data_IF_358660072341
#
_entry.id   IF_358660072341
#
_cell.length_a   1.000
_cell.length_b   1.000
_cell.length_c   1.000
_cell.angle_alpha   90.00
_cell.angle_beta   90.00
_cell.angle_gamma   90.00
#
_symmetry.space_group_name_H-M   'P 1'
#
loop_
_entity.id
_entity.type
_entity.pdbx_description
1 polymer ?
#
# COMPACT_ATOMS: atom_id res chain seq x y z
N UNK A 1 -16.62 -2.33 15.48
CA UNK A 1 -17.52 -2.01 14.36
C UNK A 1 -18.90 -0.95 14.73
N UNK A 2 -18.70 -1.28 15.83
CA UNK A 2 -20.01 -0.16 16.93
C UNK A 2 -19.51 1.20 17.54
N UNK A 3 -18.37 1.82 17.13
CA UNK A 3 -17.55 3.21 17.12
C UNK A 3 -17.06 3.75 16.04
N UNK A 4 -17.68 3.53 14.84
CA UNK A 4 -17.55 3.87 13.49
C UNK A 4 -16.52 3.54 12.81
N UNK A 5 -16.35 3.62 11.30
CA UNK A 5 -15.33 3.31 10.58
C UNK A 5 -13.74 3.79 11.09
N UNK A 6 -12.62 3.69 10.35
CA UNK A 6 -11.61 4.60 10.52
C UNK A 6 -11.48 5.84 9.42
N UNK A 7 -11.51 6.88 10.23
CA UNK A 7 -11.35 8.62 9.60
C UNK A 7 -10.47 9.20 9.88
N UNK A 8 -9.89 9.60 8.81
CA UNK A 8 -8.45 10.56 8.98
C UNK A 8 -7.89 11.07 7.68
N UNK A 9 -6.78 11.57 7.75
CA UNK A 9 -6.55 12.04 6.56
C UNK A 9 -5.66 11.40 6.02
N UNK A 10 -5.66 11.32 4.57
CA UNK A 10 -4.84 10.07 3.50
C UNK A 10 -4.11 11.23 2.96
N UNK A 11 -2.59 9.86 3.14
CA UNK A 11 -1.74 10.83 2.27
C UNK A 11 -1.47 10.08 1.04
N UNK A 12 -1.66 9.68 -0.38
CA UNK A 12 -1.48 9.05 -1.69
C UNK A 12 0.18 9.49 -1.61
N UNK A 13 1.22 8.33 -1.85
CA UNK A 13 2.13 8.40 -2.66
C UNK A 13 2.15 7.65 -4.17
N UNK A 14 1.90 8.26 -5.12
CA UNK A 14 1.60 7.40 -6.09
C UNK A 14 2.95 7.12 -6.98
N UNK A 15 3.40 6.18 -6.75
CA UNK A 15 5.02 5.42 -6.98
C UNK A 15 4.65 5.12 -8.24
N UNK A 16 3.62 4.65 -9.13
CA UNK A 16 3.40 4.04 -10.37
C UNK A 16 3.53 5.32 -11.08
N UNK A 17 3.18 6.82 -10.84
CA UNK A 17 3.39 7.94 -11.48
C UNK A 17 4.32 8.42 -11.48
N UNK A 18 5.79 8.53 -10.52
CA UNK A 18 6.89 8.97 -10.17
C UNK A 18 7.78 7.62 -10.95
N UNK A 19 7.72 6.17 -11.07
CA UNK A 19 8.33 5.55 -11.97
C UNK A 19 8.01 5.76 -13.35
N UNK A 20 6.94 5.93 -13.30
CA UNK A 20 7.20 6.27 -15.17
C UNK A 20 7.48 8.02 -15.71
N UNK A 21 7.63 8.46 -14.91
CA UNK A 21 8.19 9.63 -14.87
C UNK A 21 9.87 9.42 -14.75
N UNK A 22 10.36 9.14 -14.23
CA UNK A 22 11.87 8.87 -13.33
C UNK A 22 12.57 7.37 -14.69
N UNK A 23 11.39 6.82 -15.43
CA UNK A 23 11.92 5.77 -16.22
C UNK A 23 12.23 4.07 -15.41
N UNK A 24 11.79 4.77 -14.36
CA UNK A 24 11.92 3.25 -13.38
C UNK A 24 10.81 2.21 -13.71
N UNK A 25 11.39 0.59 -14.67
CA UNK A 25 10.09 -0.08 -14.81
C UNK A 25 8.87 -0.40 -13.29
N UNK A 26 7.97 -0.55 -14.20
CA UNK A 26 6.93 -1.44 -12.92
C UNK A 26 7.30 -2.62 -12.97
N UNK A 27 7.23 -3.68 -12.02
CA UNK A 27 7.45 -4.91 -11.70
C UNK A 27 6.26 -5.68 -10.92
N UNK A 28 4.60 -5.21 -10.97
CA UNK A 28 3.75 -5.17 -9.57
C UNK A 28 3.72 -6.62 -9.65
N UNK A 29 3.85 -7.74 -10.34
CA UNK A 29 4.09 -9.10 -10.36
C UNK A 29 5.13 -10.18 -10.07
N UNK A 30 5.85 -9.45 -9.51
CA UNK A 30 7.33 -9.78 -9.54
C UNK A 30 7.65 -9.64 -7.95
N UNK A 31 8.54 -10.41 -7.47
CA UNK A 31 9.13 -9.77 -6.02
C UNK A 31 10.11 -9.14 -6.34
N UNK A 32 9.58 -7.59 -5.73
CA UNK A 32 10.12 -6.79 -5.81
C UNK A 32 10.43 -5.49 -4.84
N UNK A 33 11.35 -4.53 -4.13
CA UNK A 33 10.73 -4.02 -2.94
C UNK A 33 10.87 -2.33 -3.50
N UNK A 34 9.95 -1.70 -3.42
CA UNK A 34 10.50 0.20 -3.05
C UNK A 34 11.14 0.50 -2.11
N UNK A 35 11.84 0.67 -2.69
CA UNK A 35 13.15 1.25 -1.19
C UNK A 35 12.53 2.31 -0.28
N UNK A 36 12.72 2.15 0.92
CA UNK A 36 12.69 3.31 1.70
C UNK A 36 12.72 4.53 1.91
N UNK A 37 13.78 4.40 0.52
CA UNK A 37 14.26 5.90 0.06
C UNK A 37 14.03 6.40 -1.13
N UNK A 38 12.99 5.70 -1.51
CA UNK A 38 11.91 6.31 -3.11
C UNK A 38 10.81 6.49 -2.00
N UNK A 39 10.61 6.15 -0.74
CA UNK A 39 9.07 6.42 -0.33
C UNK A 39 9.44 8.07 0.27
N UNK A 40 10.59 7.74 1.19
CA UNK A 40 10.72 9.37 1.02
C UNK A 40 11.02 10.58 0.05
N UNK A 41 11.13 10.39 -0.66
CA UNK A 41 11.52 11.10 -2.01
C UNK A 41 10.36 11.41 -2.01
N UNK A 42 9.49 10.79 -2.45
CA UNK A 42 7.77 10.70 -3.05
C UNK A 42 7.35 11.41 -2.13
N UNK A 43 7.32 11.45 -0.67
CA UNK A 43 6.77 12.32 0.21
C UNK A 43 7.06 13.13 0.32
N UNK A 44 8.58 13.68 0.49
CA UNK A 44 9.35 15.22 0.30
C UNK A 44 8.88 15.96 -1.21
N UNK A 45 8.75 15.45 -2.66
CA UNK A 45 8.05 15.69 -3.53
C UNK A 45 6.78 16.51 -3.87
N UNK A 46 5.66 15.66 -2.71
CA UNK A 46 4.46 15.93 -2.49
C UNK A 46 4.69 17.18 -1.98
N UNK A 47 5.43 17.41 -0.93
CA UNK A 47 5.43 18.99 -0.26
C UNK A 47 4.51 18.30 0.99
N UNK A 48 3.85 17.28 1.33
CA UNK A 48 2.96 17.09 2.71
C UNK A 48 4.23 17.00 3.59
N UNK A 49 3.60 17.56 5.07
CA UNK A 49 4.11 17.38 6.09
C UNK A 49 3.20 16.41 6.99
N UNK A 50 3.79 15.00 7.07
CA UNK A 50 3.19 13.95 7.87
C UNK A 50 2.86 14.60 9.15
N UNK A 51 1.33 14.20 9.48
CA UNK A 51 0.77 14.23 11.28
C UNK A 51 0.83 13.24 11.52
N UNK A 52 0.92 13.28 13.28
CA UNK A 52 0.22 12.13 13.87
C UNK A 52 -0.91 11.36 13.64
N UNK A 53 -1.55 10.10 13.31
CA UNK A 53 -2.54 10.17 12.91
C UNK A 53 -2.95 9.94 11.75
N UNK A 54 -2.00 10.06 10.44
CA UNK A 54 -2.33 10.25 8.98
C UNK A 54 -2.35 8.59 8.53
N UNK A 55 -2.96 8.51 7.30
CA UNK A 55 -3.27 7.30 7.18
C UNK A 55 -2.34 6.90 5.67
N UNK A 56 -1.28 6.43 5.60
CA UNK A 56 -0.36 6.36 4.59
C UNK A 56 -0.74 5.37 3.35
N UNK A 57 -1.03 6.27 2.02
CA UNK A 57 -1.43 5.23 0.90
C UNK A 57 -0.45 5.00 -0.22
N UNK A 58 0.28 4.01 -0.55
CA UNK A 58 1.35 3.10 -1.76
C UNK A 58 0.79 2.99 -2.93
N UNK A 59 0.45 3.87 -4.29
CA UNK A 59 -0.14 2.89 -5.22
C UNK A 59 1.09 2.46 -5.79
N UNK A 60 1.46 1.39 -5.95
CA UNK A 60 1.97 0.18 -7.10
C UNK A 60 1.83 0.37 -8.08
N UNK A 61 0.68 0.27 -8.16
CA UNK A 61 0.32 0.08 -9.62
C UNK A 61 -0.28 -0.89 -10.22
N UNK A 62 -0.36 -1.97 -8.95
CA UNK A 62 -1.11 -3.43 -9.63
C UNK A 62 -2.08 -3.61 -10.15
N UNK A 63 -3.24 -2.87 -9.11
CA UNK A 63 -4.84 -2.62 -10.30
C UNK A 63 -4.18 -1.88 -11.25
N UNK A 64 -3.82 -0.78 -11.55
CA UNK A 64 -3.19 -0.44 -13.33
C UNK A 64 -2.89 -1.56 -13.97
N UNK A 65 -1.56 -2.28 -13.98
CA UNK A 65 -1.59 -3.53 -14.90
C UNK A 65 -2.29 -4.70 -14.81
N UNK A 66 -3.32 -5.27 -13.66
CA UNK A 66 -4.00 -6.26 -13.49
C UNK A 66 -5.14 -6.12 -14.28
N UNK A 67 -5.46 -4.70 -14.46
CA UNK A 67 -6.90 -4.19 -15.13
C UNK A 67 -6.44 -4.80 -16.79
N UNK A 68 -5.18 -4.67 -17.27
CA UNK A 68 -4.43 -4.83 -18.74
C UNK A 68 -4.33 -6.24 -18.86
N UNK A 69 -4.63 -7.59 -18.18
CA UNK A 69 -4.55 -8.91 -18.12
C UNK A 69 -5.35 -9.12 -18.91
N UNK A 70 -4.70 -10.25 -19.69
CA UNK A 70 -5.98 -11.52 -20.33
C UNK A 70 -6.52 -12.38 -19.45
N UNK A 71 -7.35 -13.28 -19.57
CA UNK A 71 -7.77 -14.07 -19.28
C UNK A 71 -6.96 -15.09 -18.50
N UNK A 72 -6.25 -15.57 -19.73
CA UNK A 72 -5.04 -16.11 -19.40
C UNK A 72 -3.90 -16.01 -18.76
N UNK A 73 -3.58 -14.77 -19.22
CA UNK A 73 -2.90 -14.08 -18.08
C UNK A 73 -2.88 -14.21 -16.57
N UNK A 74 -4.47 -13.24 -16.50
CA UNK A 74 -4.71 -13.64 -14.72
C UNK A 74 -4.58 -15.03 -14.32
N UNK A 75 -4.83 -16.28 -15.35
CA UNK A 75 -5.03 -17.51 -14.37
C UNK A 75 -3.36 -18.01 -14.04
N UNK A 76 -2.78 -17.58 -15.30
CA UNK A 76 -1.19 -17.65 -15.14
C UNK A 76 -0.62 -17.22 -13.55
N UNK A 77 -0.97 -15.89 -13.12
CA UNK A 77 -0.52 -15.18 -12.18
C UNK A 77 -1.02 -16.82 -10.75
N UNK A 78 -2.63 -16.54 -10.98
CA UNK A 78 -3.46 -17.24 -10.17
C UNK A 78 -3.06 -18.50 -9.66
N UNK A 79 -2.07 -19.37 -10.89
CA UNK A 79 -1.60 -20.84 -10.43
C UNK A 79 -0.13 -20.65 -10.40
N UNK A 80 0.50 -19.32 -9.83
CA UNK A 80 1.89 -19.66 -9.47
C UNK A 80 1.61 -20.18 -8.48
N UNK A 81 2.63 -21.14 -7.35
CA UNK A 81 3.24 -21.65 -6.49
C UNK A 81 3.43 -21.37 -5.27
N UNK A 82 3.50 -19.63 -5.43
CA UNK A 82 4.16 -18.90 -4.50
C UNK A 82 3.55 -17.19 -4.67
N UNK A 83 2.92 -16.80 -4.41
CA UNK A 83 2.32 -15.35 -4.52
C UNK A 83 3.56 -14.14 -5.32
N UNK A 84 3.96 -13.42 -6.16
CA UNK A 84 5.04 -12.23 -6.39
C UNK A 84 4.26 -11.34 -6.52
N UNK A 85 4.72 -10.02 -6.01
CA UNK A 85 4.12 -8.70 -5.91
C UNK A 85 5.43 -8.08 -5.75
N UNK A 86 5.04 -6.80 -5.63
CA UNK A 86 5.78 -5.72 -5.14
C UNK A 86 5.40 -4.81 -4.21
N UNK A 87 6.50 -4.63 -3.19
CA UNK A 87 6.00 -4.00 -2.45
C UNK A 87 6.73 -3.16 -1.79
N UNK A 88 6.31 -2.49 -0.34
CA UNK A 88 7.31 -1.13 0.06
C UNK A 88 8.20 -2.20 1.21
N UNK A 89 9.43 -1.77 0.35
CA UNK A 89 10.51 -2.43 1.62
C UNK A 89 10.70 -2.58 3.04
N UNK A 90 10.80 -4.16 3.06
CA UNK A 90 10.94 -4.56 4.87
C UNK A 90 12.15 -3.78 5.35
N UNK A 91 12.17 -4.26 6.61
CA UNK A 91 13.52 -3.26 7.23
C UNK A 91 13.30 -2.72 8.91
N UNK A 92 13.77 -3.45 9.82
CA UNK A 92 14.06 -1.77 10.95
C UNK A 92 13.91 -0.47 10.27
N UNK A 93 14.51 0.41 9.66
CA UNK A 93 14.71 1.30 8.61
C UNK A 93 13.34 1.78 8.27
N UNK A 94 12.45 0.63 7.66
CA UNK A 94 11.09 0.86 7.26
C UNK A 94 9.76 0.93 8.43
N UNK A 95 10.18 0.37 9.23
CA UNK A 95 9.37 0.25 10.56
C UNK A 95 9.64 1.41 11.40
N UNK A 96 11.01 1.49 11.94
CA UNK A 96 11.31 2.98 12.57
C UNK A 96 10.67 4.07 11.79
N UNK A 97 10.49 4.17 10.63
CA UNK A 97 10.13 5.23 9.88
C UNK A 97 8.78 5.45 9.84
N UNK A 98 8.01 4.50 9.41
CA UNK A 98 5.95 4.02 9.92
C UNK A 98 6.42 4.31 11.07
N UNK A 99 6.92 4.33 12.45
CA UNK A 99 6.64 4.32 14.01
C UNK A 99 7.22 6.07 14.32
N UNK A 100 8.12 6.38 13.68
CA UNK A 100 8.27 7.57 13.95
C UNK A 100 7.46 8.83 13.34
N UNK A 101 7.04 8.25 11.88
CA UNK A 101 5.85 9.29 11.62
C UNK A 101 4.72 9.08 11.99
N UNK A 102 4.05 7.83 13.06
CA UNK A 102 3.11 8.09 14.01
C UNK A 102 1.77 8.06 12.80
N UNK A 103 2.08 6.96 11.90
CA UNK A 103 1.12 6.43 10.71
C UNK A 103 -0.36 5.86 12.04
N UNK A 104 -1.42 6.12 11.70
CA UNK A 104 -2.77 5.65 12.53
C UNK A 104 -2.79 4.00 11.39
N UNK A 105 -3.12 4.12 10.37
CA UNK A 105 -2.54 2.80 9.54
C UNK A 105 -2.02 3.32 7.91
N UNK A 106 -1.53 2.17 7.31
CA UNK A 106 -1.14 1.86 6.13
C UNK A 106 -2.08 1.12 5.08
N UNK A 107 -1.50 1.46 3.44
CA UNK A 107 -2.61 0.61 2.89
C UNK A 107 -1.72 0.63 1.25
N UNK A 108 -1.98 -0.13 0.65
CA UNK A 108 -1.86 -0.69 -0.96
C UNK A 108 -2.81 -0.85 -1.98
N UNK A 109 -2.67 -0.67 -3.08
CA UNK A 109 -3.51 -1.23 -3.99
C UNK A 109 -2.79 -2.81 -4.29
N UNK A 110 -1.67 -3.15 -4.03
CA UNK A 110 -0.98 -4.13 -3.95
C UNK A 110 -1.93 -5.56 -2.68
N UNK A 111 -1.74 -6.73 -3.06
CA UNK A 111 -2.10 -7.71 -2.39
C UNK A 111 -1.58 -7.89 -0.95
N UNK A 112 -0.71 -7.43 -0.62
CA UNK A 112 0.14 -6.89 0.41
C UNK A 112 0.95 -5.64 0.30
N UNK A 113 0.97 -5.05 1.52
CA UNK A 113 1.98 -3.62 1.52
C UNK A 113 3.10 -3.53 1.41
N UNK A 114 3.71 -4.98 1.69
CA UNK A 114 5.22 -5.38 1.75
C UNK A 114 5.50 -6.76 0.35
N UNK A 115 6.51 -6.84 -0.10
CA UNK A 115 6.68 -7.68 -0.84
C UNK A 115 6.38 -9.32 -0.86
N UNK A 116 5.74 -9.40 -2.09
CA UNK A 116 5.41 -11.43 -1.50
C UNK A 116 6.23 -12.09 -2.43
N UNK A 117 6.80 -13.07 -2.16
CA UNK A 117 6.46 -13.90 -0.96
C UNK A 117 6.83 -13.14 0.31
N UNK A 118 6.36 -12.73 1.43
CA UNK A 118 6.83 -11.92 2.78
C UNK A 118 8.43 -12.59 3.25
N UNK A 119 8.41 -13.95 2.86
CA UNK A 119 9.48 -14.75 3.67
C UNK A 119 9.80 -15.24 2.81
N UNK A 120 10.95 -14.49 1.80
CA UNK A 120 11.93 -14.84 0.61
C UNK A 120 13.10 -15.02 1.04
N UNK A 121 14.12 -15.78 0.08
CA UNK A 121 15.62 -15.48 0.37
C UNK A 121 15.97 -14.10 0.57
N UNK A 122 16.55 -13.80 1.56
CA UNK A 122 17.33 -12.54 2.03
C UNK A 122 16.01 -11.71 2.24
N UNK A 123 14.66 -12.09 2.60
CA UNK A 123 13.96 -11.10 3.53
C UNK A 123 14.26 -11.10 4.86
N UNK A 124 14.39 -9.64 5.46
CA UNK A 124 14.68 -9.48 6.95
C UNK A 124 13.50 -10.39 8.04
N UNK A 125 13.49 -11.52 8.27
CA UNK A 125 12.37 -11.83 8.92
C UNK A 125 12.04 -11.54 10.19
N UNK A 126 12.56 -11.06 10.87
CA UNK A 126 12.57 -10.42 12.12
C UNK A 126 11.81 -8.99 11.97
N UNK A 127 12.09 -8.34 10.76
CA UNK A 127 11.41 -7.05 10.61
C UNK A 127 10.30 -7.16 9.11
N UNK A 128 9.21 -7.90 8.93
CA UNK A 128 8.30 -7.65 8.31
C UNK A 128 7.10 -6.67 8.58
N UNK A 129 6.95 -6.16 7.69
CA UNK A 129 5.80 -5.25 8.19
C UNK A 129 4.46 -5.62 7.91
N UNK A 130 4.00 -6.88 8.06
CA UNK A 130 2.96 -7.69 8.88
C UNK A 130 3.20 -8.03 10.08
N UNK A 131 4.34 -8.52 10.28
CA UNK A 131 4.43 -8.68 11.84
C UNK A 131 3.78 -7.10 12.73
N UNK A 132 4.97 -6.69 12.67
CA UNK A 132 5.01 -5.59 13.60
C UNK A 132 4.16 -4.52 13.24
N UNK A 133 3.60 -4.14 12.22
CA UNK A 133 2.16 -3.51 12.04
C UNK A 133 0.79 -4.09 12.62
N UNK A 134 0.49 -5.36 12.38
CA UNK A 134 -0.22 -5.79 12.89
C UNK A 134 -0.69 -6.77 14.30
N UNK A 135 0.72 -7.37 14.47
CA UNK A 135 0.52 -8.24 15.80
C UNK A 135 1.59 -7.16 16.57
N UNK A 136 2.85 -6.77 16.62
CA UNK A 136 3.57 -5.74 17.28
C UNK A 136 2.54 -4.09 17.73
N UNK A 137 2.26 -3.60 16.89
CA UNK A 137 1.85 -2.14 17.03
C UNK A 137 -0.23 -1.82 17.10
N UNK A 138 -0.91 -3.11 16.69
CA UNK A 138 -2.57 -2.92 16.14
C UNK A 138 -2.42 -2.13 15.10
N UNK A 139 -1.57 -1.87 13.71
CA UNK A 139 -1.54 -1.05 13.39
C UNK A 139 -2.28 -1.30 12.04
N UNK A 140 -3.40 -0.99 11.30
CA UNK A 140 -4.23 -1.73 10.28
C UNK A 140 -3.39 -1.63 9.10
N UNK A 141 -3.61 -2.37 8.20
CA UNK A 141 -2.79 -2.69 6.89
C UNK A 141 -4.23 -3.26 6.02
N UNK A 142 -4.60 -2.07 4.56
CA UNK A 142 -5.17 -2.04 3.91
C UNK A 142 -4.78 -2.49 2.64
N UNK A 143 -5.31 -3.57 1.92
CA UNK A 143 -4.87 -4.33 0.67
C UNK A 143 -5.80 -4.28 -0.40
N UNK A 144 -5.47 -4.53 -1.75
CA UNK A 144 -5.75 -4.41 -2.80
C UNK A 144 -7.20 -3.03 -3.29
N UNK A 145 -6.70 -2.08 -2.72
CA UNK A 145 -7.41 -0.50 -2.63
C UNK A 145 -7.30 -0.15 -4.28
N UNK A 146 -8.51 0.30 -4.78
CA UNK A 146 -8.73 0.69 -5.90
C UNK A 146 -8.13 2.04 -5.86
N UNK A 147 -6.19 2.44 -6.33
CA UNK A 147 -6.49 3.66 -6.21
C UNK A 147 -6.22 4.65 -7.39
N UNK A 148 -7.05 4.20 -8.09
CA UNK A 148 -7.01 4.76 -9.98
C UNK A 148 -7.54 6.23 -9.68
N UNK A 149 -8.70 6.20 -9.38
CA UNK A 149 -9.52 7.55 -9.78
C UNK A 149 -9.02 8.09 -8.49
N UNK A 150 -8.43 7.80 -7.04
CA UNK A 150 -8.13 8.92 -6.15
C UNK A 150 -6.79 9.53 -6.66
N UNK A 151 -5.59 8.46 -7.20
CA UNK A 151 -4.54 8.74 -7.17
C UNK A 151 -4.88 10.23 -8.43
N UNK A 152 -5.64 9.74 -10.03
CA UNK A 152 -6.16 10.64 -11.02
C UNK A 152 -6.79 12.33 -10.57
N UNK A 153 -7.36 11.92 -9.23
CA UNK A 153 -8.34 13.02 -8.64
C UNK A 153 -6.85 13.83 -7.95
N UNK A 154 -6.25 13.18 -7.23
CA UNK A 154 -4.88 13.93 -6.51
C UNK A 154 -3.89 14.69 -7.85
N UNK A 155 -3.57 14.00 -8.73
CA UNK A 155 -2.66 14.85 -9.81
C UNK A 155 -3.69 15.83 -10.37
N UNK A 156 -4.92 15.64 -10.71
CA UNK A 156 -5.65 17.09 -11.12
C UNK A 156 -6.01 18.00 -10.02
N UNK A 157 -6.16 18.07 -8.96
CA UNK A 157 -6.14 19.25 -7.75
C UNK A 157 -4.81 19.40 -7.40
N UNK A 158 -3.39 18.75 -8.00
CA UNK A 158 -1.60 18.94 -7.52
C UNK A 158 -2.08 18.66 -5.74
N UNK A 159 -2.30 17.96 -5.10
CA UNK A 159 -2.71 17.59 -3.66
C UNK A 159 -2.58 16.20 -3.50
N UNK A 160 -1.66 15.84 -2.56
CA UNK A 160 -1.84 14.23 -2.38
C UNK A 160 -2.07 13.81 -0.97
N UNK A 161 -3.37 14.86 -0.32
CA UNK A 161 -3.79 14.42 0.75
C UNK A 161 -5.64 14.58 0.54
N UNK A 162 -6.15 14.11 1.16
CA UNK A 162 -7.41 13.48 0.83
C UNK A 162 -7.96 13.59 2.32
N UNK A 163 -9.50 13.17 2.97
CA UNK A 163 -10.03 12.90 3.78
C UNK A 163 -10.00 11.37 3.25
N UNK A 164 -10.36 10.41 4.30
CA UNK A 164 -10.67 9.25 4.48
C UNK A 164 -11.49 9.15 5.20
N UNK A 165 -12.63 7.91 4.68
CA UNK A 165 -13.46 7.18 5.50
C UNK A 165 -13.68 6.24 5.31
N UNK A 166 -13.06 4.70 6.17
CA UNK A 166 -13.23 3.14 5.66
C UNK A 166 -14.15 2.63 6.78
N UNK A 167 -15.10 2.06 6.28
CA UNK A 167 -15.75 0.78 7.03
C UNK A 167 -16.00 -0.15 6.32
N UNK A 168 -15.23 -1.35 7.55
CA UNK A 168 -14.91 -2.31 6.74
C UNK A 168 -16.54 -3.14 6.65
N UNK A 169 -17.20 -4.11 5.85
CA UNK A 169 -18.12 -4.83 5.62
C UNK A 169 -18.72 -5.37 6.43
N UNK A 170 -19.59 -5.61 6.86
CA UNK A 170 -20.22 -6.09 7.74
C UNK A 170 -20.69 -7.83 7.87
N UNK A 171 -20.08 -8.84 7.31
CA UNK A 171 -19.63 -9.96 6.90
C UNK A 171 -19.48 -10.68 8.34
N UNK A 172 -20.59 -11.52 8.34
CA UNK A 172 -20.56 -12.41 9.68
C UNK A 172 -19.57 -14.04 8.90
N UNK A 173 -18.30 -13.50 9.00
CA UNK A 173 -17.67 -14.55 8.55
C UNK A 173 -16.07 -14.11 8.61
N UNK A 174 -14.85 -15.12 8.84
CA UNK A 174 -13.73 -14.94 9.72
C UNK A 174 -12.63 -14.59 8.05
N UNK A 175 -13.33 -13.81 7.03
CA UNK A 175 -12.66 -13.43 5.74
C UNK A 175 -12.52 -12.19 6.38
N UNK A 176 -11.82 -11.40 6.15
CA UNK A 176 -11.30 -9.81 5.92
C UNK A 176 -11.22 -9.31 5.02
N UNK A 177 -12.64 -9.01 4.16
CA UNK A 177 -12.68 -8.67 2.97
C UNK A 177 -12.63 -6.78 3.32
N UNK A 178 -11.67 -5.77 3.27
CA UNK A 178 -12.17 -4.78 3.75
C UNK A 178 -12.16 -4.03 2.50
N UNK A 179 -13.71 -3.62 2.39
CA UNK A 179 -14.14 -2.80 1.08
C UNK A 179 -14.27 -1.22 1.63
N UNK A 180 -13.39 -0.48 0.83
CA UNK A 180 -13.18 0.93 1.30
C UNK A 180 -13.79 1.68 0.23
N UNK A 181 -14.34 2.60 0.92
CA UNK A 181 -15.26 3.85 0.09
C UNK A 181 -14.09 5.18 0.37
N UNK A 182 -13.74 5.83 -0.65
CA UNK A 182 -12.94 6.81 -0.82
C UNK A 182 -13.60 8.67 -1.25
N UNK A 183 -14.60 8.72 -0.16
CA UNK A 183 -14.80 10.27 -0.73
C UNK A 183 -13.90 11.57 -0.71
#
# INVERSE_FOLDING_TARGET
VNNGGIVGRGILLDYAAWAAAHSVPLTPFETSSIPLSTIKQLLAETGVQTRPGDILFVRTGFTAEYNKLSPAEEEAIARRPEPAFAGVENGEATLRWLWENQFAAIASDAPAFEPAPILHPGAPVDFTLHQWCLAGWGMPIGEYFDLEKAAAYCREKGRSTFFLSSVPLKVCSFVLMCGCVVC
#
